data_IF_680959465153
#
_entry.id   IF_680959465153
#
_cell.length_a   1.000
_cell.length_b   1.000
_cell.length_c   1.000
_cell.angle_alpha   90.00
_cell.angle_beta   90.00
_cell.angle_gamma   90.00
#
_symmetry.space_group_name_H-M   'P 1'
#
loop_
_entity.id
_entity.type
_entity.pdbx_description
1 polymer ?
#
# COMPACT_ATOMS: atom_id res chain seq x y z
N UNK A 1 -30.42 -19.60 2.91
CA UNK A 1 -29.87 -19.48 3.39
C UNK A 1 -29.28 -18.21 4.21
N UNK A 2 -29.81 -18.21 5.52
CA UNK A 2 -30.14 -17.03 6.31
C UNK A 2 -28.40 -16.83 7.04
N UNK A 3 -27.64 -15.90 6.30
CA UNK A 3 -26.36 -15.28 6.73
C UNK A 3 -26.51 -14.75 7.70
N UNK A 4 -25.97 -15.51 8.87
CA UNK A 4 -25.82 -15.05 10.70
C UNK A 4 -25.47 -13.61 10.72
N UNK A 5 -26.27 -12.53 10.46
CA UNK A 5 -25.40 -11.30 11.00
C UNK A 5 -24.98 -10.52 12.21
N UNK A 6 -23.70 -11.70 12.59
CA UNK A 6 -23.21 -11.32 13.61
C UNK A 6 -22.14 -9.89 13.08
N UNK A 7 -22.08 -8.47 13.65
CA UNK A 7 -21.45 -7.60 13.78
C UNK A 7 -20.33 -7.78 12.76
N UNK A 8 -20.97 -7.34 11.26
CA UNK A 8 -19.92 -7.26 10.18
C UNK A 8 -18.62 -6.16 10.61
N UNK A 9 -17.84 -6.53 11.11
CA UNK A 9 -16.59 -5.90 11.29
C UNK A 9 -15.90 -6.36 9.93
N UNK A 10 -15.80 -5.00 8.95
CA UNK A 10 -15.24 -5.12 7.70
C UNK A 10 -13.96 -4.23 8.75
N UNK A 11 -12.85 -5.16 8.34
CA UNK A 11 -11.78 -4.49 8.59
C UNK A 11 -11.33 -4.61 7.26
N UNK A 12 -11.59 -3.30 6.59
CA UNK A 12 -10.64 -2.87 5.60
C UNK A 12 -9.18 -2.80 5.55
N UNK A 13 -8.14 -4.10 5.33
CA UNK A 13 -7.05 -3.92 5.18
C UNK A 13 -6.13 -3.38 4.57
N UNK A 14 -7.12 -2.07 3.32
CA UNK A 14 -6.88 -1.21 2.74
C UNK A 14 -7.82 -0.17 2.78
N UNK A 15 -7.66 1.08 3.17
CA UNK A 15 -8.60 2.03 3.42
C UNK A 15 -9.31 2.34 1.63
N UNK A 16 -9.10 1.40 0.83
CA UNK A 16 -9.62 1.57 -0.75
C UNK A 16 -11.22 1.31 -1.10
N UNK A 17 -11.39 0.48 0.20
CA UNK A 17 -12.81 0.24 -0.21
C UNK A 17 -14.23 0.82 0.79
N UNK A 18 -13.96 2.30 0.36
CA UNK A 18 -14.81 2.63 1.11
C UNK A 18 -15.41 3.53 -0.98
N UNK A 19 -15.79 2.40 -1.29
CA UNK A 19 -17.07 2.87 -2.81
C UNK A 19 -17.45 4.07 -2.62
N UNK A 20 -17.44 5.07 -3.63
CA UNK A 20 -18.21 6.23 -3.56
C UNK A 20 -19.53 6.28 -3.53
N UNK A 21 -20.90 7.30 -3.16
CA UNK A 21 -22.21 6.93 -2.53
C UNK A 21 -22.52 5.34 -3.30
N UNK A 22 -22.11 4.48 -2.46
CA UNK A 22 -22.63 2.91 -2.20
C UNK A 22 -23.87 2.47 -1.29
N UNK A 23 -24.34 1.67 -1.67
CA UNK A 23 -25.27 1.47 -0.37
C UNK A 23 -24.30 0.81 0.77
N UNK A 24 -23.14 0.82 0.69
CA UNK A 24 -22.96 0.19 1.95
C UNK A 24 -22.10 1.88 2.56
N UNK A 25 -21.98 2.42 1.64
CA UNK A 25 -21.63 3.60 1.97
C UNK A 25 -22.77 4.69 3.34
N UNK A 26 -24.09 4.33 2.60
CA UNK A 26 -25.09 4.90 3.57
C UNK A 26 -25.25 4.04 5.08
N UNK A 27 -25.11 2.47 4.93
CA UNK A 27 -25.00 1.84 5.78
C UNK A 27 -23.99 1.97 6.74
N UNK A 28 -23.31 2.20 6.34
CA UNK A 28 -22.05 3.11 7.39
C UNK A 28 -22.38 4.07 7.81
N UNK A 29 -23.26 4.96 7.19
CA UNK A 29 -23.44 6.12 7.88
C UNK A 29 -25.08 6.47 8.75
N UNK A 30 -25.64 5.52 8.53
CA UNK A 30 -26.63 5.28 9.23
C UNK A 30 -26.18 4.58 10.03
N UNK A 31 -25.29 3.78 10.61
CA UNK A 31 -24.94 2.71 11.54
C UNK A 31 -23.24 3.53 12.36
N UNK A 32 -23.66 4.58 12.07
CA UNK A 32 -22.63 5.76 12.40
C UNK A 32 -21.05 5.02 12.89
N UNK A 33 -20.64 4.23 11.69
CA UNK A 33 -19.81 3.73 11.42
C UNK A 33 -18.42 4.47 10.85
N UNK A 34 -18.74 6.00 10.26
CA UNK A 34 -17.89 6.34 9.85
C UNK A 34 -17.12 7.51 10.71
N UNK A 35 -16.03 7.58 10.14
CA UNK A 35 -15.30 8.53 10.77
C UNK A 35 -15.10 10.18 10.52
N UNK A 36 -15.38 9.84 9.34
CA UNK A 36 -15.64 11.28 8.65
C UNK A 36 -16.36 11.33 7.33
N UNK A 37 -16.92 12.63 7.01
CA UNK A 37 -17.40 12.26 5.97
C UNK A 37 -16.69 13.61 4.55
N UNK A 38 -15.43 13.69 4.89
CA UNK A 38 -14.45 14.81 4.27
C UNK A 38 -14.16 13.99 3.59
N UNK A 39 -14.63 13.99 1.92
CA UNK A 39 -14.12 13.56 0.61
C UNK A 39 -12.52 13.93 0.22
N UNK A 40 -11.81 15.40 1.02
CA UNK A 40 -10.91 15.70 0.69
C UNK A 40 -10.15 14.32 1.51
N UNK A 41 -10.04 13.88 2.52
CA UNK A 41 -8.98 12.52 3.40
C UNK A 41 -9.80 11.48 2.47
N UNK A 42 -10.43 11.58 1.50
CA UNK A 42 -10.08 9.81 1.22
C UNK A 42 -9.28 9.42 0.25
N UNK A 43 -8.26 10.01 0.54
CA UNK A 43 -6.89 9.48 -0.21
C UNK A 43 -6.04 8.19 0.01
N UNK A 44 -6.82 7.11 0.90
CA UNK A 44 -5.87 5.71 1.64
C UNK A 44 -5.27 6.26 2.64
N UNK A 45 -4.88 7.77 2.84
CA UNK A 45 -3.84 7.80 3.74
C UNK A 45 -4.43 7.26 5.38
N UNK A 46 -5.24 7.33 5.67
CA UNK A 46 -5.98 6.84 6.99
C UNK A 46 -7.19 5.92 6.52
N UNK A 47 -7.48 5.66 8.28
CA UNK A 47 -8.92 4.97 7.95
C UNK A 47 -10.20 5.92 8.53
N UNK A 48 -11.31 5.45 7.76
CA UNK A 48 -12.59 6.73 7.18
C UNK A 48 -13.30 5.40 7.93
N UNK A 49 -13.38 4.26 8.48
CA UNK A 49 -14.57 3.43 8.76
C UNK A 49 -13.91 3.05 10.38
N UNK A 50 -14.92 2.57 11.54
CA UNK A 50 -14.61 2.47 12.36
C UNK A 50 -14.50 0.88 11.95
N UNK A 51 -13.18 0.50 12.97
CA UNK A 51 -13.09 -1.33 13.48
C UNK A 51 -12.48 -1.63 14.53
N UNK A 52 -12.68 -2.68 15.00
CA UNK A 52 -11.85 -2.78 16.17
C UNK A 52 -10.32 -3.76 15.98
N UNK A 53 -9.63 -2.67 15.21
CA UNK A 53 -8.06 -2.22 14.91
C UNK A 53 -8.14 -1.01 14.75
N UNK A 54 -7.00 -0.36 15.41
CA UNK A 54 -7.07 1.11 15.88
C UNK A 54 -6.21 1.44 14.42
N UNK A 55 -6.19 2.90 13.39
CA UNK A 55 -5.44 3.38 12.39
C UNK A 55 -4.33 3.37 12.78
N UNK A 56 -3.32 3.11 14.01
CA UNK A 56 -2.39 3.12 14.61
C UNK A 56 -1.50 1.60 14.02
N UNK A 57 -2.68 1.04 14.88
CA UNK A 57 -2.28 -0.57 14.36
C UNK A 57 -2.00 -1.02 12.59
N UNK A 58 -2.55 -0.33 12.38
CA UNK A 58 -2.89 -0.61 10.57
C UNK A 58 -1.63 -0.51 10.18
N UNK A 59 -1.31 0.98 10.33
CA UNK A 59 -0.25 1.36 9.55
C UNK A 59 1.20 1.15 10.31
N UNK A 60 1.28 0.40 11.38
CA UNK A 60 2.53 -0.62 11.78
C UNK A 60 2.36 -1.47 11.29
N UNK A 61 1.24 -2.50 11.07
CA UNK A 61 1.56 -3.55 10.57
C UNK A 61 1.83 -3.32 8.94
N UNK A 62 0.89 -2.46 8.26
CA UNK A 62 1.50 -2.12 6.92
C UNK A 62 3.07 -1.65 6.21
N UNK A 63 3.85 -0.70 7.43
CA UNK A 63 4.97 -0.62 7.63
C UNK A 63 6.00 -1.90 8.02
N UNK A 64 5.54 -2.74 8.95
CA UNK A 64 6.52 -3.90 8.80
C UNK A 64 6.44 -4.81 7.77
N UNK A 65 5.36 -5.07 6.80
CA UNK A 65 5.02 -5.58 5.79
C UNK A 65 6.03 -5.41 4.79
N UNK A 66 6.15 -3.46 4.28
CA UNK A 66 6.96 -3.28 3.67
C UNK A 66 8.53 -3.36 3.89
N UNK A 67 9.06 -3.43 5.57
CA UNK A 67 10.11 -3.07 5.83
C UNK A 67 10.01 -4.72 5.79
N UNK A 68 9.31 -5.68 5.65
CA UNK A 68 9.96 -7.42 5.58
C UNK A 68 10.47 -7.49 3.97
N UNK A 69 9.60 -6.80 2.94
CA UNK A 69 9.93 -7.24 1.66
C UNK A 69 11.19 -6.52 1.39
N UNK A 70 11.90 -5.31 1.81
CA UNK A 70 13.27 -4.82 1.80
C UNK A 70 13.80 -5.31 2.65
N UNK A 71 13.79 -6.55 3.23
CA UNK A 71 15.06 -7.13 3.76
C UNK A 71 16.13 -7.27 2.92
N UNK A 72 17.50 -7.49 3.62
CA UNK A 72 18.40 -7.70 2.86
C UNK A 72 18.92 -9.38 2.27
N UNK A 73 18.07 -9.80 3.27
CA UNK A 73 18.34 -11.44 3.14
C UNK A 73 17.10 -11.43 1.95
N UNK A 74 16.32 -11.15 2.04
CA UNK A 74 15.16 -11.13 0.56
C UNK A 74 15.84 -10.71 -0.64
N UNK A 75 16.99 -9.63 -1.52
CA UNK A 75 17.65 -9.51 -2.15
C UNK A 75 18.19 -10.14 -2.11
N UNK A 76 19.12 -11.00 -1.06
CA UNK A 76 20.42 -12.22 -1.59
C UNK A 76 20.39 -12.97 -2.15
N UNK A 77 18.75 -13.53 -0.90
CA UNK A 77 18.12 -15.00 -1.90
C UNK A 77 17.90 -14.29 -3.32
N UNK A 78 17.33 -13.34 -3.38
CA UNK A 78 16.62 -13.21 -5.03
C UNK A 78 17.97 -13.21 -5.88
N UNK A 79 19.36 -12.92 -5.67
CA UNK A 79 20.37 -12.38 -6.35
C UNK A 79 21.48 -14.12 -6.55
N UNK A 80 21.46 -14.55 -5.01
CA UNK A 80 21.64 -15.84 -5.30
C UNK A 80 20.79 -17.19 -6.09
N UNK A 81 19.78 -16.48 -6.49
CA UNK A 81 18.52 -17.43 -6.99
C UNK A 81 18.57 -16.92 -8.45
N UNK A 82 19.81 -16.50 -8.82
CA UNK A 82 20.37 -15.70 -10.36
C UNK A 82 21.08 -17.08 -10.80
N UNK A 83 20.64 -17.88 -11.87
CA UNK A 83 21.58 -19.62 -12.10
C UNK A 83 21.61 -19.23 -13.58
N UNK A 84 21.15 -17.89 -14.58
CA UNK A 84 21.17 -17.31 -16.12
C UNK A 84 22.06 -16.35 -16.14
N UNK A 85 22.82 -16.92 -17.09
CA UNK A 85 23.58 -15.50 -17.84
C UNK A 85 22.76 -14.50 -18.70
N UNK A 86 21.72 -14.86 -19.07
CA UNK A 86 20.92 -13.89 -19.45
C UNK A 86 20.09 -12.85 -18.09
N UNK A 87 19.88 -13.68 -16.98
CA UNK A 87 19.25 -12.65 -16.27
C UNK A 87 20.23 -11.65 -15.71
N UNK A 88 21.57 -12.36 -15.44
CA UNK A 88 22.53 -11.63 -15.01
C UNK A 88 22.79 -10.38 -16.30
N UNK A 89 22.89 -9.93 -17.69
CA UNK A 89 22.62 -9.28 -18.66
C UNK A 89 21.06 -8.37 -18.82
N UNK A 90 20.14 -9.05 -18.08
CA UNK A 90 19.08 -8.08 -17.92
C UNK A 90 19.08 -7.47 -16.30
N UNK A 91 19.85 -7.65 -15.69
CA UNK A 91 19.75 -6.82 -14.42
C UNK A 91 21.10 -5.77 -14.61
N UNK A 92 22.06 -6.14 -15.24
CA UNK A 92 22.54 -5.31 -15.83
C UNK A 92 22.43 -4.08 -16.16
N UNK A 93 21.42 -4.22 -17.63
CA UNK A 93 20.78 -3.56 -18.45
C UNK A 93 19.44 -2.18 -17.52
N UNK A 94 18.93 -3.09 -16.47
CA UNK A 94 18.62 -2.31 -15.32
C UNK A 94 18.72 -1.34 -14.62
N UNK A 95 19.75 -2.11 -14.07
CA UNK A 95 20.97 -1.19 -13.20
C UNK A 95 21.53 -0.31 -13.95
N UNK A 96 22.16 0.10 -15.16
CA UNK A 96 22.71 0.73 -16.04
C UNK A 96 21.82 1.87 -15.99
N UNK A 97 20.09 1.63 -16.33
CA UNK A 97 19.04 2.64 -16.48
C UNK A 97 18.47 3.28 -15.33
N UNK A 98 18.88 2.79 -13.83
CA UNK A 98 18.48 3.24 -12.71
C UNK A 98 19.78 4.54 -12.41
N UNK A 99 21.06 3.86 -12.47
CA UNK A 99 22.08 4.88 -12.22
C UNK A 99 21.98 6.08 -13.23
N UNK A 100 21.61 5.56 -14.36
CA UNK A 100 21.63 6.63 -15.28
C UNK A 100 20.51 7.71 -15.09
N UNK A 101 19.25 7.18 -14.44
CA UNK A 101 18.33 8.17 -13.68
C UNK A 101 18.55 8.89 -12.99
N UNK A 102 19.19 8.60 -11.84
CA UNK A 102 19.51 9.22 -10.67
C UNK A 102 21.01 9.92 -10.84
N UNK A 103 21.84 9.57 -11.80
CA UNK A 103 22.57 10.40 -12.10
C UNK A 103 22.06 12.12 -12.82
N UNK A 104 20.21 11.39 -13.74
CA UNK A 104 20.32 12.72 -14.60
C UNK A 104 19.43 13.56 -13.24
N UNK A 105 19.22 13.07 -12.27
CA UNK A 105 18.00 14.15 -11.29
C UNK A 105 19.35 14.76 -10.89
N UNK A 106 20.56 13.99 -10.68
CA UNK A 106 21.25 15.40 -10.16
C UNK A 106 21.94 16.55 -11.19
N UNK A 107 21.76 15.96 -12.35
CA UNK A 107 22.05 16.98 -13.94
C UNK A 107 20.91 18.02 -13.68
N UNK A 108 20.03 17.99 -12.87
CA UNK A 108 18.92 18.99 -13.36
C UNK A 108 18.58 19.82 -12.62
N UNK A 109 19.71 20.64 -12.07
CA UNK A 109 19.54 21.92 -11.29
C UNK A 109 20.44 22.54 -12.68
N UNK A 110 20.03 23.33 -13.50
CA UNK A 110 20.18 24.36 -14.27
C UNK A 110 19.11 25.42 -14.30
N UNK A 111 19.13 26.59 -13.41
CA UNK A 111 18.47 27.38 -13.14
C UNK A 111 18.21 28.08 -14.68
N UNK A 112 17.05 28.50 -14.73
CA UNK A 112 16.53 29.45 -15.94
C UNK A 112 15.56 29.98 -15.65
#
# INVERSE_FOLDING_TARGET
MTFKRNKMVVVPIFPTLILYPSPLFEECKENGQLLTEDWDRYDMREQIMSSPVSGEDIKELTQMLYKSFISPQFFLRKVLSIRGADDLRFFWRAGKKIIGHLTDFKAGERHC
#
